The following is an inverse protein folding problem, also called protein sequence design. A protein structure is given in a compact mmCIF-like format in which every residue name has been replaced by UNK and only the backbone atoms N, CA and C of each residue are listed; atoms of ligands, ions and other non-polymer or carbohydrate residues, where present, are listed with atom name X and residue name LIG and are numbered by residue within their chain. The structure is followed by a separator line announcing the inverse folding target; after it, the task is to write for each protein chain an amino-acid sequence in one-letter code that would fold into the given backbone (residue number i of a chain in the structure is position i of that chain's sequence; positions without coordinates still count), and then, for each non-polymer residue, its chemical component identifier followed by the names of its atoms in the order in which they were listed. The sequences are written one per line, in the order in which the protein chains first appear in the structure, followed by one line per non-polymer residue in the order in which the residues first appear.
data_IF_196022108226
#
_entry.id   IF_196022108226
#
_cell.length_a   1.000
_cell.length_b   1.000
_cell.length_c   1.000
_cell.angle_alpha   90.00
_cell.angle_beta   90.00
_cell.angle_gamma   90.00
#
_symmetry.space_group_name_H-M   'P 1'
#
loop_
_entity.id
_entity.type
_entity.pdbx_description
1 polymer ?
#
# COMPACT_ATOMS: atom_id res chain seq x y z
N UNK A 1 31.12 -13.46 43.45
CA UNK A 1 30.51 -13.37 42.38
C UNK A 1 30.70 -11.73 42.26
N UNK A 2 31.42 -11.06 41.48
CA UNK A 2 31.18 -9.80 40.87
C UNK A 2 29.92 -9.22 40.56
N UNK A 3 29.55 -7.79 40.80
CA UNK A 3 28.60 -6.86 40.91
C UNK A 3 29.55 -6.44 39.42
N UNK A 4 28.62 -6.41 38.41
CA UNK A 4 28.90 -4.69 37.08
C UNK A 4 27.99 -4.82 36.30
N UNK A 5 27.60 -3.92 35.23
CA UNK A 5 26.92 -2.48 35.43
C UNK A 5 25.71 -2.41 34.76
N UNK A 6 24.68 -1.71 34.94
CA UNK A 6 24.56 -0.47 34.16
C UNK A 6 24.30 -0.40 32.79
N UNK A 7 22.70 0.12 32.13
CA UNK A 7 22.31 1.09 31.74
C UNK A 7 21.21 0.66 30.65
N UNK A 8 20.24 1.03 31.20
CA UNK A 8 18.83 1.74 30.21
C UNK A 8 19.02 3.13 29.61
N UNK A 9 19.63 2.95 28.48
CA UNK A 9 19.66 4.09 27.68
C UNK A 9 18.59 4.19 26.39
N UNK A 10 17.76 5.06 26.75
CA UNK A 10 16.28 5.62 25.97
C UNK A 10 17.32 5.84 24.03
N UNK A 11 16.56 5.18 23.15
CA UNK A 11 16.54 5.45 22.26
C UNK A 11 14.92 6.25 21.47
N UNK A 12 14.72 7.27 22.08
CA UNK A 12 13.75 8.08 20.97
C UNK A 12 14.07 8.20 20.14
N UNK A 13 13.60 7.33 19.19
CA UNK A 13 13.73 7.32 17.66
C UNK A 13 12.94 8.58 17.23
N UNK A 14 12.97 10.06 16.79
CA UNK A 14 12.33 11.29 16.47
C UNK A 14 12.06 10.88 14.91
N UNK A 15 11.34 10.14 14.37
CA UNK A 15 11.10 9.92 12.92
C UNK A 15 11.39 11.40 12.49
N UNK A 16 11.98 11.19 11.35
CA UNK A 16 12.33 12.75 10.40
C UNK A 16 10.89 13.69 9.89
N UNK A 17 11.17 14.58 10.31
CA UNK A 17 9.36 15.27 10.02
C UNK A 17 9.84 15.63 8.35
N UNK A 18 8.94 14.59 7.74
CA UNK A 18 8.86 14.92 6.42
C UNK A 18 9.14 16.33 5.71
N UNK A 19 9.66 16.55 4.97
CA UNK A 19 9.42 18.04 4.31
C UNK A 19 8.00 17.65 3.36
N UNK A 20 7.55 19.24 3.89
CA UNK A 20 6.41 19.78 3.38
C UNK A 20 6.67 19.91 2.21
N UNK A 21 6.71 18.76 1.04
CA UNK A 21 6.30 18.92 -0.70
C UNK A 21 5.48 19.79 -0.61
N UNK A 22 5.12 20.63 -1.53
CA UNK A 22 3.25 21.22 -1.68
C UNK A 22 2.53 20.10 -2.12
N UNK A 23 1.56 19.66 -1.56
CA UNK A 23 0.74 18.65 -2.01
C UNK A 23 0.32 18.34 -3.07
N UNK A 24 0.54 17.93 -4.43
CA UNK A 24 0.53 17.65 -5.75
C UNK A 24 -1.39 17.68 -5.24
N UNK A 25 -2.01 18.74 -6.14
CA UNK A 25 -3.67 17.99 -5.98
C UNK A 25 -4.09 16.83 -6.34
N UNK A 26 -4.87 16.27 -5.23
CA UNK A 26 -5.65 14.91 -5.87
C UNK A 26 -7.20 14.82 -6.32
N UNK A 27 -6.80 14.52 -7.86
CA UNK A 27 -8.10 15.05 -8.99
C UNK A 27 -9.20 13.54 -7.89
N UNK A 28 -8.88 12.45 -8.32
CA UNK A 28 -9.69 10.96 -8.01
C UNK A 28 -9.09 10.36 -6.91
N UNK A 29 -9.73 10.91 -5.73
CA UNK A 29 -9.26 10.57 -4.29
C UNK A 29 -10.22 9.01 -4.36
N UNK A 30 -10.61 8.54 -5.06
CA UNK A 30 -10.95 7.08 -4.89
C UNK A 30 -10.04 6.41 -6.27
N UNK A 31 -9.39 6.42 -6.52
CA UNK A 31 -8.69 5.81 -7.52
C UNK A 31 -7.74 4.90 -7.12
N UNK A 32 -7.56 3.57 -7.91
CA UNK A 32 -6.59 2.46 -7.63
C UNK A 32 -5.72 2.25 -8.48
N UNK A 33 -4.53 2.31 -8.76
CA UNK A 33 -3.84 1.81 -9.61
C UNK A 33 -3.37 0.50 -9.97
N UNK A 34 -3.59 -0.64 -11.09
CA UNK A 34 -3.56 -1.77 -11.60
C UNK A 34 -2.29 -2.16 -12.21
N UNK A 35 -1.47 -2.61 -11.54
CA UNK A 35 -0.14 -3.49 -12.43
C UNK A 35 -0.31 -5.05 -12.94
N UNK A 36 -0.54 -5.24 -13.82
CA UNK A 36 -1.42 -6.26 -14.52
C UNK A 36 0.23 -7.14 -14.82
N UNK A 37 0.41 -8.29 -14.43
CA UNK A 37 1.43 -9.63 -15.20
C UNK A 37 0.77 -10.57 -15.80
N UNK A 38 1.72 -11.63 -16.10
CA UNK A 38 0.96 -12.68 -16.79
C UNK A 38 0.68 -13.91 -15.36
N UNK A 39 1.36 -13.87 -14.08
CA UNK A 39 0.90 -14.86 -13.24
C UNK A 39 -0.03 -13.63 -11.69
N UNK A 40 0.29 -12.45 -11.78
CA UNK A 40 -0.03 -11.91 -10.52
C UNK A 40 -0.41 -10.21 -10.83
N UNK A 41 -1.03 -9.80 -9.92
CA UNK A 41 -1.73 -8.24 -10.25
C UNK A 41 -1.27 -7.51 -9.01
N UNK A 42 -0.81 -6.62 -9.41
CA UNK A 42 -0.10 -5.80 -8.09
C UNK A 42 -1.11 -4.51 -8.14
N UNK A 43 -2.19 -4.44 -6.72
CA UNK A 43 -3.42 -3.52 -6.77
C UNK A 43 -2.85 -2.24 -5.77
N UNK A 44 -2.66 -1.28 -5.97
CA UNK A 44 -2.66 -0.04 -4.83
C UNK A 44 -3.89 0.91 -4.66
N UNK A 45 -4.63 1.27 -3.55
CA UNK A 45 -5.36 1.77 -2.84
C UNK A 45 -4.92 3.39 -1.96
N UNK A 46 -5.47 4.07 -2.16
CA UNK A 46 -5.11 5.49 -1.02
C UNK A 46 -4.90 4.76 0.37
N UNK A 47 -3.59 5.31 0.80
CA UNK A 47 -3.32 5.03 2.08
C UNK A 47 -4.11 4.69 3.64
N UNK A 48 -5.30 5.39 3.35
CA UNK A 48 -5.92 5.44 4.37
C UNK A 48 -7.19 4.28 4.16
N UNK A 49 -7.37 4.00 3.03
CA UNK A 49 -8.53 2.75 2.69
C UNK A 49 -8.34 1.39 3.00
N UNK A 50 -6.55 1.15 3.67
CA UNK A 50 -7.05 -0.30 4.05
C UNK A 50 -5.14 -0.34 4.82
N UNK A 51 -5.42 -1.20 5.95
CA UNK A 51 -3.66 -1.95 6.50
C UNK A 51 -2.98 -1.92 5.87
N UNK A 52 -2.97 -2.17 4.99
CA UNK A 52 -2.28 -3.04 3.51
C UNK A 52 -2.68 -2.76 1.98
N UNK A 53 -2.77 -0.83 2.02
CA UNK A 53 -2.86 -0.25 0.97
C UNK A 53 -2.52 -0.78 -0.40
N UNK A 54 -1.63 -2.17 -0.48
CA UNK A 54 -0.76 -2.45 -1.82
C UNK A 54 -1.05 -4.04 -1.34
N UNK A 55 -1.59 -4.60 -2.58
CA UNK A 55 -1.82 -6.07 -2.21
C UNK A 55 -1.51 -6.68 -4.08
N UNK A 56 -0.93 -7.47 -3.36
CA UNK A 56 -0.78 -9.18 -4.48
C UNK A 56 -2.31 -9.97 -4.90
N UNK A 57 -2.86 -10.24 -6.12
CA UNK A 57 -3.87 -11.01 -6.50
C UNK A 57 -3.27 -11.87 -7.76
N UNK A 58 -3.55 -12.66 -7.62
CA UNK A 58 -3.59 -14.56 -8.72
C UNK A 58 -4.07 -13.72 -10.46
N UNK A 59 -3.80 -14.23 -11.13
CA UNK A 59 -4.92 -13.72 -12.76
C UNK A 59 -5.51 -14.77 -12.68
N UNK A 60 -6.23 -15.37 -12.52
CA UNK A 60 -7.93 -16.64 -12.61
C UNK A 60 -8.67 -15.91 -12.06
N UNK A 61 -10.00 -16.07 -12.79
CA UNK A 61 -10.87 -15.68 -12.54
C UNK A 61 -11.29 -15.24 -11.15
N UNK A 62 -10.94 -16.58 -10.25
CA UNK A 62 -11.61 -15.98 -9.08
C UNK A 62 -10.65 -15.38 -8.11
N UNK A 63 -9.45 -14.63 -8.31
CA UNK A 63 -8.71 -14.24 -7.74
C UNK A 63 -9.55 -12.75 -7.96
N UNK A 64 -9.58 -12.62 -9.27
CA UNK A 64 -10.04 -11.22 -9.91
C UNK A 64 -11.40 -10.87 -9.29
N UNK A 65 -12.18 -11.79 -8.90
CA UNK A 65 -13.41 -11.53 -7.98
C UNK A 65 -13.37 -11.01 -6.25
N UNK A 66 -12.42 -12.01 -6.10
CA UNK A 66 -11.61 -11.22 -5.01
C UNK A 66 -10.60 -10.00 -4.67
N UNK A 67 -10.11 -9.79 -5.80
CA UNK A 67 -9.54 -8.27 -6.06
C UNK A 67 -10.61 -7.32 -6.23
N UNK A 68 -11.85 -7.39 -7.36
CA UNK A 68 -12.87 -6.74 -6.98
C UNK A 68 -13.30 -6.37 -6.00
N UNK A 69 -13.79 -7.41 -4.83
CA UNK A 69 -14.51 -7.40 -4.08
C UNK A 69 -13.81 -6.48 -2.31
N UNK A 70 -12.58 -6.50 -3.14
CA UNK A 70 -11.69 -6.02 -1.91
C UNK A 70 -11.51 -4.20 -2.38
N UNK A 71 -11.77 -3.75 -3.50
CA UNK A 71 -11.73 -2.76 -4.64
C UNK A 71 -12.97 -1.81 -4.21
N UNK A 72 -14.40 -2.36 -4.19
CA UNK A 72 -15.31 -1.81 -3.46
C UNK A 72 -15.24 -1.98 -2.26
N UNK A 73 -15.00 -2.77 -1.42
CA UNK A 73 -14.48 -2.49 -0.02
C UNK A 73 -14.18 -1.48 0.37
N UNK A 74 -12.55 -0.91 -0.44
CA UNK A 74 -12.02 0.75 -0.11
C UNK A 74 -12.59 1.11 -1.29
N UNK A 75 -13.48 1.49 -1.38
CA UNK A 75 -14.99 3.21 -1.71
C UNK A 75 -14.35 3.31 -3.67
N UNK A 76 -13.06 2.15 -4.14
CA UNK A 76 -12.89 2.71 -5.19
C UNK A 76 -13.45 3.06 -6.39
N UNK A 77 -13.37 4.05 -7.74
CA UNK A 77 -14.68 4.09 -8.16
C UNK A 77 -14.14 4.18 -9.65
N UNK A 78 -12.86 4.02 -9.78
CA UNK A 78 -11.93 4.37 -10.89
C UNK A 78 -11.13 3.86 -11.03
N UNK A 79 -9.96 3.15 -12.26
CA UNK A 79 -9.14 2.47 -12.00
C UNK A 79 -8.23 2.75 -13.02
N UNK A 80 -6.80 3.22 -12.77
CA UNK A 80 -5.70 2.94 -13.91
C UNK A 80 -5.18 1.90 -14.20
N UNK A 81 -5.22 1.14 -15.18
CA UNK A 81 -4.56 -0.25 -15.22
C UNK A 81 -3.73 0.01 -16.50
N UNK A 82 -2.27 -0.59 -16.27
CA UNK A 82 -1.04 -0.93 -16.84
C UNK A 82 -0.83 -2.33 -17.12
N UNK A 83 -0.44 -2.93 -17.78
CA UNK A 83 -0.82 -3.91 -18.23
C UNK A 83 0.91 -4.25 -19.03
N UNK A 84 1.73 -5.58 -18.24
CA UNK A 84 3.03 -5.43 -18.86
C UNK A 84 2.99 -6.71 -19.87
N UNK A 85 3.90 -6.49 -21.40
CA UNK A 85 4.03 -7.76 -22.45
C UNK A 85 4.68 -8.32 -22.00
N UNK A 86 4.81 -9.40 -21.81
CA UNK A 86 5.98 -10.42 -22.04
C UNK A 86 6.05 -11.12 -23.10
#
# INVERSE_FOLDING_TARGET
MNQSPNRASAQNRKSPKGRTAKSVPVIHPDAAGIDIGSSSHYVAVAADRAEAPVREFGCFTPDLHVMADWLVSCGVRTVAMESTGV
#
